data_IF_126205238771
#
_entry.id   IF_126205238771
#
_cell.length_a   1.000
_cell.length_b   1.000
_cell.length_c   1.000
_cell.angle_alpha   90.00
_cell.angle_beta   90.00
_cell.angle_gamma   90.00
#
_symmetry.space_group_name_H-M   'P 1'
#
loop_
_entity.id
_entity.type
_entity.pdbx_description
1 polymer ?
#
# COMPACT_ATOMS: atom_id res chain seq x y z
N UNK A 1 9.47 -5.35 14.34
CA UNK A 1 9.69 -5.87 13.06
C UNK A 1 10.25 -5.40 12.64
N UNK A 2 11.50 -5.74 11.89
CA UNK A 2 12.46 -5.31 11.25
C UNK A 2 12.53 -5.03 9.55
N UNK A 3 11.67 -3.64 9.70
CA UNK A 3 11.58 -3.40 8.39
C UNK A 3 12.46 -2.92 7.49
N UNK A 4 13.80 -4.01 7.00
CA UNK A 4 14.51 -3.52 6.40
C UNK A 4 13.77 -3.06 4.65
N UNK A 5 13.63 -2.45 4.66
CA UNK A 5 12.90 -1.33 2.97
C UNK A 5 14.43 -1.29 2.35
N UNK A 6 14.82 -1.96 1.50
CA UNK A 6 15.75 -2.23 0.44
C UNK A 6 15.65 -1.71 -0.52
N UNK A 7 16.09 -0.33 -0.56
CA UNK A 7 16.31 0.62 -2.06
C UNK A 7 16.67 0.19 -2.74
N UNK A 8 16.71 -0.30 -3.68
CA UNK A 8 17.96 -0.14 -5.48
C UNK A 8 17.60 0.78 -5.78
N UNK A 9 19.32 1.59 -6.00
CA UNK A 9 19.73 2.68 -7.00
C UNK A 9 19.40 2.81 -8.44
N UNK A 10 18.98 3.37 -8.60
CA UNK A 10 18.34 3.50 -10.08
C UNK A 10 18.54 4.91 -10.92
N UNK A 11 18.67 4.88 -11.46
CA UNK A 11 19.29 6.49 -12.47
C UNK A 11 18.62 6.52 -13.50
N UNK A 12 17.52 7.65 -13.32
CA UNK A 12 16.37 7.97 -14.31
C UNK A 12 16.93 8.98 -14.97
N UNK A 13 17.09 9.42 -16.03
CA UNK A 13 17.11 10.80 -17.11
C UNK A 13 15.34 11.61 -17.54
N UNK A 14 15.74 12.10 -16.35
CA UNK A 14 14.45 13.11 -16.47
C UNK A 14 14.95 14.34 -17.92
N UNK A 15 13.78 15.04 -18.76
CA UNK A 15 13.83 16.54 -18.94
C UNK A 15 13.92 17.30 -17.96
N UNK A 16 14.74 18.26 -18.33
CA UNK A 16 15.53 19.54 -16.97
C UNK A 16 13.99 20.15 -16.57
N UNK A 17 13.12 20.79 -17.77
CA UNK A 17 11.87 21.40 -16.85
C UNK A 17 11.30 20.62 -16.07
N UNK A 18 11.10 18.93 -16.65
CA UNK A 18 10.79 18.04 -15.49
C UNK A 18 11.11 18.12 -14.45
N UNK A 19 12.43 17.83 -14.29
CA UNK A 19 12.92 17.57 -13.01
C UNK A 19 12.59 19.02 -12.34
N UNK A 20 12.82 19.84 -12.80
CA UNK A 20 12.91 21.78 -11.71
C UNK A 20 11.23 21.91 -11.77
N UNK A 21 10.87 20.77 -12.39
CA UNK A 21 8.96 21.14 -12.21
C UNK A 21 9.11 19.92 -10.65
N UNK A 22 9.18 18.81 -10.45
CA UNK A 22 9.16 18.08 -9.76
C UNK A 22 9.51 17.87 -8.35
N UNK A 23 11.08 19.43 -8.57
CA UNK A 23 11.65 19.67 -7.16
C UNK A 23 10.75 21.35 -6.87
N UNK A 24 10.05 21.81 -7.32
CA UNK A 24 9.34 22.81 -6.90
C UNK A 24 8.04 22.32 -6.47
N UNK A 25 7.14 20.54 -6.72
CA UNK A 25 6.21 20.46 -6.11
C UNK A 25 6.99 19.41 -5.12
N UNK A 26 7.64 18.60 -4.99
CA UNK A 26 8.44 18.04 -4.00
C UNK A 26 8.99 19.14 -2.86
N UNK A 27 9.13 20.25 -3.31
CA UNK A 27 9.39 21.11 -1.91
C UNK A 27 8.22 22.03 -1.34
N UNK A 28 6.90 21.99 -2.41
CA UNK A 28 6.08 22.27 -1.86
C UNK A 28 4.85 21.19 -0.64
N UNK A 29 5.25 20.03 -0.90
CA UNK A 29 5.03 18.97 -0.36
C UNK A 29 6.02 18.93 1.32
N UNK A 30 7.22 19.44 1.44
CA UNK A 30 7.87 19.46 2.06
C UNK A 30 8.90 17.71 2.23
N UNK A 31 9.16 17.78 0.96
CA UNK A 31 9.22 16.05 0.64
C UNK A 31 10.77 16.26 0.16
N UNK A 32 11.52 14.98 -0.11
CA UNK A 32 12.96 15.20 -0.96
C UNK A 32 12.27 14.96 -1.96
N UNK A 33 13.15 15.02 -3.31
CA UNK A 33 12.48 14.49 -4.69
C UNK A 33 12.73 12.87 -4.85
N UNK A 34 13.34 12.32 -4.36
CA UNK A 34 12.85 10.71 -4.56
C UNK A 34 11.78 10.48 -3.95
N UNK A 35 11.41 11.22 -2.69
CA UNK A 35 10.52 10.55 -1.90
C UNK A 35 9.01 10.71 -3.04
N UNK A 36 9.12 12.14 -3.20
CA UNK A 36 8.04 13.03 -4.33
C UNK A 36 8.24 11.53 -5.16
N UNK A 37 9.28 11.18 -5.85
CA UNK A 37 9.36 10.50 -7.22
C UNK A 37 8.81 8.67 -6.84
N UNK A 38 9.18 8.34 -5.78
CA UNK A 38 8.84 7.05 -5.24
C UNK A 38 7.36 6.83 -4.91
N UNK A 39 6.90 7.91 -4.62
CA UNK A 39 5.22 8.13 -4.77
C UNK A 39 4.88 7.96 -5.77
N UNK A 40 4.64 9.46 -6.53
CA UNK A 40 4.02 9.49 -8.05
C UNK A 40 4.21 8.49 -8.69
N UNK A 41 5.20 7.62 -8.56
CA UNK A 41 5.45 6.57 -9.67
C UNK A 41 4.69 5.15 -8.77
N UNK A 42 4.86 5.31 -7.94
CA UNK A 42 3.88 4.01 -6.89
C UNK A 42 2.01 4.14 -7.36
N UNK A 43 1.68 5.48 -7.19
CA UNK A 43 0.57 5.85 -7.49
C UNK A 43 -0.05 5.49 -9.04
N UNK A 44 1.07 6.29 -10.24
CA UNK A 44 0.92 6.42 -11.38
C UNK A 44 0.78 4.59 -12.22
N UNK A 45 1.99 3.98 -11.17
CA UNK A 45 1.56 2.38 -11.71
C UNK A 45 0.31 1.53 -10.81
N UNK A 46 -0.36 2.05 -9.98
CA UNK A 46 -1.04 1.67 -9.36
C UNK A 46 -0.38 0.19 -8.55
N UNK A 47 0.54 0.33 -8.28
CA UNK A 47 1.88 -0.57 -6.95
C UNK A 47 0.65 -0.68 -5.63
N UNK A 48 -0.13 -0.35 -5.02
CA UNK A 48 -1.09 -0.39 -4.31
C UNK A 48 -2.23 -1.39 -4.64
N UNK A 49 -2.17 -1.42 -5.79
CA UNK A 49 -4.00 -2.62 -6.22
C UNK A 49 -3.62 -3.94 -5.81
N UNK A 50 -4.78 -3.79 -4.75
CA UNK A 50 -5.25 -5.27 -4.74
C UNK A 50 -4.72 -6.41 -5.36
N UNK A 51 -4.77 -7.48 -5.23
CA UNK A 51 -3.95 -8.70 -5.95
C UNK A 51 -5.53 -8.79 -5.83
N UNK A 52 -5.91 -9.86 -7.04
CA UNK A 52 -7.54 -10.40 -7.56
C UNK A 52 -7.96 -11.60 -6.53
N UNK A 53 -6.76 -12.17 -5.54
CA UNK A 53 -7.63 -12.90 -4.72
C UNK A 53 -7.58 -12.37 -3.75
N UNK A 54 -6.89 -10.97 -3.17
CA UNK A 54 -7.40 -9.82 -1.99
C UNK A 54 -8.94 -9.70 -2.25
N UNK A 55 -8.81 -9.30 -3.56
CA UNK A 55 -10.44 -8.41 -4.13
C UNK A 55 -10.95 -9.33 -4.33
N UNK A 56 -11.19 -10.43 -4.35
CA UNK A 56 -12.02 -11.71 -4.45
C UNK A 56 -12.74 -12.28 -3.27
N UNK A 57 -11.77 -11.95 -2.49
CA UNK A 57 -11.43 -12.30 -0.83
C UNK A 57 -12.54 -11.14 0.42
N UNK A 58 -12.47 -9.58 -0.23
CA UNK A 58 -13.01 -8.62 -0.12
C UNK A 58 -14.40 -8.99 -0.23
N UNK A 59 -14.90 -9.02 -1.26
CA UNK A 59 -16.36 -9.29 -2.25
C UNK A 59 -16.92 -10.86 -1.67
N UNK A 60 -16.47 -11.61 -1.03
CA UNK A 60 -17.16 -12.95 -0.75
C UNK A 60 -17.54 -12.68 1.05
N UNK A 61 -16.37 -11.71 1.64
CA UNK A 61 -16.74 -11.44 3.32
C UNK A 61 -17.91 -10.41 3.51
N UNK A 62 -17.97 -9.51 1.84
CA UNK A 62 -18.79 -9.06 1.98
C UNK A 62 -20.24 -9.38 1.38
N UNK A 63 -20.43 -10.16 0.61
CA UNK A 63 -21.69 -11.10 0.26
C UNK A 63 -22.09 -11.76 1.55
N UNK A 64 -20.82 -12.22 2.53
CA UNK A 64 -21.52 -13.26 3.42
C UNK A 64 -21.53 -12.34 5.31
N UNK A 65 -21.64 -11.02 5.05
CA UNK A 65 -21.41 -9.86 6.42
C UNK A 65 -22.69 -10.80 6.65
N UNK A 66 -23.81 -11.04 6.75
CA UNK A 66 -24.69 -11.48 6.86
C UNK A 66 -24.92 -13.00 7.91
N UNK A 67 -24.02 -13.70 7.19
CA UNK A 67 -24.11 -15.03 7.87
C UNK A 67 -22.72 -15.38 8.65
N UNK A 68 -21.82 -14.71 8.50
CA UNK A 68 -20.17 -14.94 9.05
C UNK A 68 -20.40 -14.78 10.43
N UNK A 69 -19.76 -15.47 11.22
CA UNK A 69 -19.56 -15.77 12.59
C UNK A 69 -19.54 -14.77 13.26
N UNK A 70 -19.79 -14.56 14.80
CA UNK A 70 -19.39 -12.76 15.02
C UNK A 70 -19.02 -13.94 16.52
N UNK A 71 -18.04 -13.05 17.18
CA UNK A 71 -17.13 -13.17 18.55
C UNK A 71 -17.58 -12.11 19.34
N UNK A 72 -17.73 -11.78 20.15
CA UNK A 72 -18.42 -11.13 21.31
C UNK A 72 -16.97 -10.47 22.08
N UNK A 73 -15.60 -11.39 22.33
CA UNK A 73 -14.33 -11.47 22.67
C UNK A 73 -13.66 -11.65 21.43
N UNK A 74 -12.66 -11.18 22.45
CA UNK A 74 -10.86 -11.75 21.80
C UNK A 74 -10.48 -13.08 22.08
N UNK A 75 -11.22 -13.28 23.01
CA UNK A 75 -10.57 -14.73 23.54
C UNK A 75 -11.23 -15.66 22.33
N UNK A 76 -12.50 -16.06 22.73
CA UNK A 76 -13.39 -16.69 21.75
C UNK A 76 -12.81 -17.01 20.00
N UNK A 77 -12.36 -15.53 19.63
CA UNK A 77 -12.31 -15.24 18.16
C UNK A 77 -10.51 -16.00 18.42
N UNK A 78 -9.32 -15.91 18.91
CA UNK A 78 -8.65 -16.04 18.91
C UNK A 78 -8.15 -18.12 19.26
N UNK A 79 -9.26 -18.43 19.98
CA UNK A 79 -9.49 -19.96 20.18
C UNK A 79 -10.59 -20.45 18.57
N UNK A 80 -11.20 -20.09 17.95
CA UNK A 80 -11.93 -20.20 16.41
C UNK A 80 -10.50 -19.84 15.38
N UNK A 81 -9.63 -19.31 15.66
CA UNK A 81 -8.51 -18.96 14.65
C UNK A 81 -7.56 -20.28 14.53
N UNK A 82 -7.21 -20.28 16.23
CA UNK A 82 -6.02 -21.40 16.40
C UNK A 82 -6.42 -22.34 16.94
N UNK A 83 -7.78 -23.20 17.03
CA UNK A 83 -8.06 -24.01 17.61
C UNK A 83 -8.17 -25.06 16.39
N UNK A 84 -7.97 -26.20 16.11
CA UNK A 84 -8.24 -27.33 15.53
C UNK A 84 -9.28 -28.06 16.79
#
# INVERSE_FOLDING_TARGET
MNTLNFKKATSLRLDNDLYNYIEMLAKKENRSINNFIEKTLAEAIHFHELNEETIQAIEDAQKEKMSSKRFDNTHDLINDLMGD
#
